data_IF_992215777165
#
_entry.id   IF_992215777165
#
_cell.length_a   1.000
_cell.length_b   1.000
_cell.length_c   1.000
_cell.angle_alpha   90.00
_cell.angle_beta   90.00
_cell.angle_gamma   90.00
#
_symmetry.space_group_name_H-M   'P 1'
#
loop_
_entity.id
_entity.type
_entity.pdbx_description
1 polymer ?
#
# COMPACT_ATOMS: atom_id res chain seq x y z
N UNK A 1 13.72 -17.16 -6.70
CA UNK A 1 12.12 -17.13 -5.92
C UNK A 1 11.63 -18.40 -6.05
N UNK A 2 12.55 -19.00 -5.24
CA UNK A 2 11.56 -20.42 -4.94
C UNK A 2 10.84 -21.02 -3.63
N UNK A 3 9.70 -20.69 -3.79
CA UNK A 3 8.71 -22.16 -2.99
C UNK A 3 8.50 -22.03 -1.64
N UNK A 4 8.03 -21.37 -1.02
CA UNK A 4 7.17 -22.29 -0.09
C UNK A 4 5.72 -22.19 -0.55
N UNK A 5 5.08 -22.91 -0.60
CA UNK A 5 3.92 -23.80 -1.07
C UNK A 5 3.16 -22.91 -0.92
N UNK A 6 2.19 -22.57 -2.57
CA UNK A 6 1.53 -21.38 -2.53
C UNK A 6 0.26 -22.35 -1.96
N UNK A 7 0.06 -23.40 -1.50
CA UNK A 7 -0.82 -24.20 -0.76
C UNK A 7 -1.39 -23.49 0.62
N UNK A 8 0.02 -23.58 1.26
CA UNK A 8 -0.56 -22.62 2.66
C UNK A 8 -0.89 -21.45 2.83
N UNK A 9 -0.31 -20.49 1.74
CA UNK A 9 -1.27 -18.95 1.99
C UNK A 9 -2.74 -19.09 1.02
N UNK A 10 -2.84 -19.88 0.09
CA UNK A 10 -3.74 -20.14 -0.72
C UNK A 10 -4.97 -20.93 0.69
N UNK A 11 -4.57 -21.73 1.44
CA UNK A 11 -5.09 -22.13 2.37
C UNK A 11 -5.74 -21.11 3.43
N UNK A 12 -4.58 -20.10 3.82
CA UNK A 12 -5.04 -18.58 5.11
C UNK A 12 -6.08 -18.06 3.83
N UNK A 13 -5.57 -17.85 2.50
CA UNK A 13 -6.88 -16.97 1.94
C UNK A 13 -8.12 -17.27 1.62
N UNK A 14 -7.78 -18.71 1.61
CA UNK A 14 -9.67 -19.41 1.24
C UNK A 14 -9.66 -19.46 2.67
N UNK A 15 -9.44 -19.67 3.87
CA UNK A 15 -10.02 -19.57 5.43
C UNK A 15 -10.33 -18.03 5.58
N UNK A 16 -9.85 -17.19 5.29
CA UNK A 16 -10.67 -15.64 5.05
C UNK A 16 -11.58 -15.46 4.62
N UNK A 17 -11.86 -15.62 2.99
CA UNK A 17 -12.53 -15.59 2.22
C UNK A 17 -14.13 -16.27 2.12
N UNK A 18 -13.87 -17.73 3.13
CA UNK A 18 -15.37 -18.24 3.24
C UNK A 18 -16.72 -17.33 3.45
N UNK A 19 -17.16 -17.23 2.56
CA UNK A 19 -18.75 -16.77 2.83
C UNK A 19 -20.00 -18.55 2.83
N UNK A 20 -20.40 -18.24 3.97
CA UNK A 20 -21.61 -19.34 4.23
C UNK A 20 -22.57 -18.09 3.69
N UNK A 21 -23.33 -18.34 2.47
CA UNK A 21 -24.42 -18.92 1.78
C UNK A 21 -25.62 -17.18 2.69
N UNK A 22 -24.94 -16.28 3.56
CA UNK A 22 -25.45 -14.73 3.36
C UNK A 22 -24.40 -14.00 3.96
N UNK A 23 -24.47 -12.95 2.88
CA UNK A 23 -23.31 -12.04 3.01
C UNK A 23 -23.08 -10.99 4.32
N UNK A 24 -23.65 -11.39 5.35
CA UNK A 24 -23.65 -10.75 6.68
C UNK A 24 -22.68 -11.91 7.81
N UNK A 25 -22.32 -12.87 6.87
CA UNK A 25 -21.35 -14.41 7.52
C UNK A 25 -19.99 -14.50 6.58
N UNK A 26 -19.69 -13.68 5.80
CA UNK A 26 -18.04 -13.64 5.09
C UNK A 26 -17.24 -13.70 6.59
N UNK A 27 -17.18 -14.72 7.69
CA UNK A 27 -16.46 -14.55 8.60
C UNK A 27 -14.62 -14.84 7.99
N UNK A 28 -14.26 -13.20 7.97
CA UNK A 28 -12.85 -13.11 7.97
C UNK A 28 -12.48 -13.44 9.70
N UNK A 29 -12.09 -15.12 9.91
CA UNK A 29 -11.70 -15.68 10.91
C UNK A 29 -10.28 -15.01 11.67
N UNK A 30 -10.33 -14.61 13.09
CA UNK A 30 -9.43 -14.13 13.89
C UNK A 30 -7.95 -14.25 13.04
N UNK A 31 -7.56 -15.12 12.67
CA UNK A 31 -6.15 -15.10 11.75
C UNK A 31 -5.97 -13.72 10.68
N UNK A 32 -6.97 -13.23 10.42
CA UNK A 32 -6.97 -11.81 9.96
C UNK A 32 -6.14 -10.72 11.03
N UNK A 33 -4.82 -11.15 11.36
CA UNK A 33 -4.27 -9.93 12.30
C UNK A 33 -3.97 -8.36 11.44
N UNK A 34 -4.12 -7.49 12.03
CA UNK A 34 -3.47 -6.37 11.23
C UNK A 34 -1.93 -6.43 10.67
N UNK A 35 -2.25 -7.34 10.16
CA UNK A 35 -0.44 -7.31 9.13
C UNK A 35 -0.17 -6.22 8.15
N UNK A 36 0.41 -5.15 9.03
CA UNK A 36 1.05 -4.33 7.51
C UNK A 36 2.86 -4.86 7.84
N UNK A 37 3.24 -5.21 6.05
CA UNK A 37 4.73 -4.96 6.11
C UNK A 37 5.25 -3.70 6.32
N UNK A 38 6.36 -4.13 6.79
CA UNK A 38 7.25 -2.79 6.94
C UNK A 38 8.84 -3.52 6.00
N UNK A 39 8.91 -2.38 5.18
CA UNK A 39 11.06 -2.83 4.74
C UNK A 39 11.71 -2.83 5.38
N UNK A 40 12.21 -4.01 5.98
CA UNK A 40 13.37 -4.31 7.18
C UNK A 40 14.84 -3.79 6.06
N UNK A 41 15.44 -2.97 6.42
CA UNK A 41 16.78 -2.42 5.95
C UNK A 41 17.95 -2.56 6.14
N UNK A 42 17.59 -2.94 7.98
CA UNK A 42 18.81 -3.37 8.89
C UNK A 42 19.78 -4.47 8.71
N UNK A 43 20.96 -4.30 9.18
CA UNK A 43 22.09 -4.61 9.32
C UNK A 43 22.78 -5.43 7.77
N UNK A 44 22.35 -4.53 6.52
CA UNK A 44 22.69 -4.98 5.38
C UNK A 44 24.08 -3.58 5.09
N UNK A 45 25.63 -3.65 4.38
CA UNK A 45 26.00 -2.59 3.65
C UNK A 45 25.42 -1.82 2.87
N UNK A 46 25.69 -0.73 2.59
CA UNK A 46 24.59 0.75 1.87
C UNK A 46 24.42 0.06 0.33
N UNK A 47 26.07 -0.46 0.11
CA UNK A 47 25.83 -0.71 -1.61
C UNK A 47 24.62 -1.69 -1.84
N UNK A 48 24.34 -3.12 -0.78
CA UNK A 48 23.67 -3.77 -1.01
C UNK A 48 21.99 -3.29 -0.63
N UNK A 49 21.79 -2.14 0.66
CA UNK A 49 20.81 -1.77 0.70
C UNK A 49 20.03 -0.67 -0.37
N UNK A 50 21.04 -0.10 -1.42
CA UNK A 50 20.90 0.56 -2.31
C UNK A 50 20.30 -0.26 -3.90
N UNK A 51 21.08 -1.39 -3.75
CA UNK A 51 20.58 -2.59 -5.01
C UNK A 51 19.01 -2.72 -4.80
N UNK A 52 19.18 -3.77 -3.03
CA UNK A 52 17.79 -3.90 -2.48
C UNK A 52 16.64 -3.07 -2.60
N UNK A 53 16.71 -1.60 -2.27
CA UNK A 53 15.20 -0.90 -2.68
C UNK A 53 15.31 -0.30 -4.29
N UNK A 54 16.54 -0.63 -5.19
CA UNK A 54 16.30 -0.15 -6.24
C UNK A 54 15.20 -1.23 -6.96
N UNK A 55 15.89 -2.90 -6.28
CA UNK A 55 15.00 -3.67 -7.32
C UNK A 55 13.34 -3.75 -6.66
N UNK A 56 13.53 -3.51 -5.40
CA UNK A 56 11.66 -3.23 -4.28
C UNK A 56 11.17 -2.25 -4.58
N UNK A 57 11.71 -1.00 -4.96
CA UNK A 57 10.64 0.16 -4.89
C UNK A 57 10.21 0.80 -6.68
N UNK A 58 9.56 1.05 -6.60
CA UNK A 58 8.93 1.86 -8.11
C UNK A 58 9.10 3.44 -7.99
N UNK A 59 10.51 3.77 -8.46
CA UNK A 59 11.61 4.80 -8.42
C UNK A 59 10.15 6.02 -9.26
N UNK A 60 9.90 5.30 -10.33
CA UNK A 60 8.79 6.33 -11.51
C UNK A 60 7.70 6.47 -10.57
N UNK A 61 6.72 5.60 -9.92
CA UNK A 61 5.51 5.80 -9.54
C UNK A 61 5.94 6.62 -7.93
N UNK A 62 6.66 6.81 -7.27
CA UNK A 62 7.65 7.32 -6.04
C UNK A 62 7.77 8.87 -6.59
N UNK A 63 8.54 9.01 -7.51
CA UNK A 63 8.66 10.17 -8.24
C UNK A 63 7.60 11.51 -8.80
N UNK A 64 6.94 10.79 -9.34
CA UNK A 64 5.26 10.76 -9.14
C UNK A 64 4.41 11.85 -8.45
N UNK A 65 4.04 10.91 -7.05
CA UNK A 65 3.51 11.08 -6.10
C UNK A 65 3.87 11.84 -5.58
N UNK A 66 5.15 12.45 -5.54
CA UNK A 66 6.03 13.53 -4.57
C UNK A 66 6.54 14.89 -5.65
N UNK A 67 5.42 14.74 -6.69
CA UNK A 67 5.34 16.26 -7.46
C UNK A 67 6.03 15.96 -8.60
N UNK A 68 6.90 15.09 -9.28
CA UNK A 68 7.47 15.14 -10.26
C UNK A 68 6.76 15.30 -11.35
N UNK A 69 6.91 16.17 -12.52
CA UNK A 69 6.58 16.25 -13.73
C UNK A 69 6.24 17.82 -13.68
N UNK A 70 6.43 18.51 -12.20
CA UNK A 70 5.75 19.98 -11.99
C UNK A 70 4.38 19.86 -11.36
N UNK A 71 3.44 18.57 -10.99
CA UNK A 71 2.76 18.63 -10.10
C UNK A 71 2.62 19.00 -8.92
N UNK A 72 1.58 19.17 -8.00
CA UNK A 72 1.09 18.93 -6.38
C UNK A 72 1.70 17.77 -6.39
N UNK A 73 2.42 17.32 -5.28
CA UNK A 73 2.89 16.32 -4.32
C UNK A 73 1.26 15.81 -3.51
N UNK A 74 0.90 14.75 -3.90
CA UNK A 74 -0.27 13.74 -3.36
C UNK A 74 0.53 13.43 -2.59
N UNK A 75 1.93 12.61 -1.82
CA UNK A 75 2.84 11.76 -1.50
C UNK A 75 3.39 12.66 -0.49
N UNK A 76 4.17 12.20 0.61
CA UNK A 76 5.05 12.65 1.32
C UNK A 76 5.50 14.22 1.38
N UNK A 77 4.59 15.07 1.24
CA UNK A 77 4.75 16.74 0.89
C UNK A 77 5.08 17.18 2.24
N UNK A 78 4.95 17.25 3.34
CA UNK A 78 5.26 17.01 4.64
C UNK A 78 6.07 16.67 5.41
N UNK A 79 6.99 17.55 5.54
CA UNK A 79 8.15 17.48 6.24
C UNK A 79 8.11 16.94 8.06
N UNK A 80 6.94 17.02 8.39
CA UNK A 80 6.10 17.05 9.55
C UNK A 80 5.87 15.13 9.79
N UNK A 81 5.38 14.71 8.69
CA UNK A 81 4.99 13.40 8.91
C UNK A 81 6.19 12.76 8.36
N UNK A 82 6.95 13.09 7.40
CA UNK A 82 8.17 11.87 6.82
C UNK A 82 9.09 11.77 7.80
N UNK A 83 9.77 13.51 8.16
CA UNK A 83 11.17 13.81 8.63
C UNK A 83 10.77 13.14 10.10
N UNK A 84 10.12 13.82 10.90
CA UNK A 84 9.92 14.35 12.66
C UNK A 84 9.32 13.21 12.89
N UNK A 85 7.84 12.41 12.32
CA UNK A 85 7.49 11.27 12.56
C UNK A 85 7.75 10.28 11.82
N UNK A 86 8.96 10.05 11.08
CA UNK A 86 9.12 8.67 10.22
C UNK A 86 8.47 8.36 9.57
N UNK A 87 7.40 8.81 8.90
CA UNK A 87 6.19 8.32 8.27
C UNK A 87 6.10 8.20 6.69
N UNK A 88 7.26 8.26 6.30
CA UNK A 88 7.74 8.11 4.96
C UNK A 88 7.09 7.26 4.55
N UNK A 89 6.05 7.28 2.95
CA UNK A 89 5.68 5.87 2.62
C UNK A 89 6.86 6.04 1.35
N UNK A 90 6.89 4.08 0.95
CA UNK A 90 7.51 4.17 -0.04
C UNK A 90 6.04 2.83 -1.04
N UNK A 91 6.64 3.38 -2.58
CA UNK A 91 6.03 2.80 -3.10
C UNK A 91 6.74 1.11 -4.09
N UNK A 92 6.06 0.57 -3.58
CA UNK A 92 6.20 -1.44 -3.96
C UNK A 92 6.63 -1.26 -5.86
N UNK A 93 7.22 -1.94 -6.11
CA UNK A 93 7.32 -2.01 -7.58
C UNK A 93 5.91 -3.08 -7.48
N UNK A 94 5.22 -3.56 -8.31
CA UNK A 94 4.59 -4.76 -8.82
C UNK A 94 4.62 -5.04 -10.21
N UNK A 95 3.83 -5.79 -10.56
CA UNK A 95 3.57 -6.33 -12.14
C UNK A 95 2.83 -5.34 -12.75
N UNK A 96 2.67 -4.84 -13.60
CA UNK A 96 1.58 -3.55 -14.48
C UNK A 96 0.90 -4.45 -15.34
N UNK A 97 0.31 -5.69 -15.31
CA UNK A 97 -0.14 -6.72 -16.19
C UNK A 97 -1.64 -6.34 -15.81
N UNK A 98 -2.54 -5.48 -15.24
CA UNK A 98 -4.10 -5.28 -15.39
C UNK A 98 -4.24 -5.97 -14.03
N UNK A 99 -3.68 -6.29 -12.94
CA UNK A 99 -4.15 -6.55 -11.41
C UNK A 99 -3.03 -6.01 -10.25
N UNK A 100 -3.04 -4.61 -10.89
CA UNK A 100 -1.93 -3.71 -10.30
C UNK A 100 -2.55 -3.94 -9.33
N UNK A 101 -4.20 -3.86 -8.93
CA UNK A 101 -4.71 -3.28 -7.97
C UNK A 101 -4.84 -4.01 -6.61
N UNK A 102 -4.89 -5.53 -6.83
CA UNK A 102 -5.00 -6.85 -6.41
C UNK A 102 -3.63 -7.28 -5.00
N UNK A 103 -2.52 -7.07 -6.60
CA UNK A 103 -1.46 -7.00 -6.03
C UNK A 103 -1.02 -5.85 -5.04
N UNK A 104 -1.35 -4.80 -5.33
CA UNK A 104 -0.66 -3.85 -4.53
C UNK A 104 -1.29 -3.70 -3.03
N UNK A 105 -2.51 -4.69 -3.00
CA UNK A 105 -3.56 -4.20 -1.66
C UNK A 105 -3.04 -5.34 -1.09
N UNK A 106 -2.44 -6.70 -1.79
CA UNK A 106 -1.86 -8.22 -1.26
C UNK A 106 -1.14 -7.55 -0.86
N UNK A 107 0.03 -6.80 -1.35
CA UNK A 107 1.32 -6.22 -0.44
C UNK A 107 1.62 -5.32 0.38
N UNK A 108 0.53 -4.60 0.22
CA UNK A 108 0.33 -3.82 1.74
C UNK A 108 -0.19 -3.92 2.56
N UNK A 109 -0.83 -5.76 2.84
CA UNK A 109 -1.37 -6.61 3.82
C UNK A 109 -0.20 -7.47 4.01
N UNK A 110 -0.30 -8.37 3.02
CA UNK A 110 0.61 -9.93 3.33
C UNK A 110 2.20 -9.80 2.75
N UNK A 111 2.71 -8.76 2.07
CA UNK A 111 3.96 -8.57 1.29
C UNK A 111 3.77 -9.46 -0.05
N UNK A 112 2.92 -10.64 -0.44
CA UNK A 112 2.88 -10.86 -1.53
C UNK A 112 1.88 -10.13 -2.85
N UNK A 113 1.61 -11.25 -3.99
CA UNK A 113 1.05 -10.45 -5.52
C UNK A 113 0.19 -11.65 -5.38
N UNK A 114 -1.01 -11.40 -5.68
CA UNK A 114 -2.06 -12.52 -5.93
C UNK A 114 -2.33 -13.34 -7.20
N UNK A 115 -0.94 -13.77 -6.95
CA UNK A 115 -0.71 -14.85 -8.44
C UNK A 115 -1.58 -15.93 -9.19
N UNK A 116 -2.70 -16.61 -7.94
CA UNK A 116 -3.68 -17.19 -8.04
C UNK A 116 -5.15 -16.65 -8.53
N UNK A 117 -4.86 -15.25 -8.55
CA UNK A 117 -6.20 -15.10 -8.71
C UNK A 117 -7.35 -14.82 -7.46
N UNK A 118 -7.13 -15.35 -6.36
CA UNK A 118 -7.77 -15.70 -4.93
C UNK A 118 -8.27 -14.28 -4.78
N UNK A 119 -7.86 -13.56 -4.44
CA UNK A 119 -8.56 -12.13 -4.04
C UNK A 119 -9.20 -11.16 -5.49
N UNK A 120 -9.01 -11.51 -6.16
CA UNK A 120 -9.71 -11.34 -8.00
C UNK A 120 -10.81 -12.22 -7.61
N UNK A 121 -10.99 -13.64 -7.66
CA UNK A 121 -12.13 -14.04 -7.47
C UNK A 121 -12.97 -13.60 -6.34
N UNK A 122 -12.42 -13.57 -5.50
CA UNK A 122 -13.55 -12.81 -3.88
C UNK A 122 -13.79 -11.39 -4.26
N UNK A 123 -13.36 -10.81 -5.21
CA UNK A 123 -13.85 -9.61 -5.61
C UNK A 123 -15.31 -9.66 -6.31
N UNK A 124 -14.84 -10.25 -6.97
CA UNK A 124 -16.04 -10.73 -8.72
C UNK A 124 -17.29 -11.64 -8.17
N UNK A 125 -16.88 -12.53 -6.89
CA UNK A 125 -18.09 -13.15 -5.77
C UNK A 125 -18.62 -12.33 -5.50
N UNK A 126 -17.78 -11.20 -4.44
CA UNK A 126 -18.52 -10.61 -3.38
C UNK A 126 -19.51 -9.42 -4.25
N UNK A 127 -18.77 -8.65 -5.74
CA UNK A 127 -20.00 -7.95 -6.19
C UNK A 127 -20.87 -8.95 -6.83
N UNK A 128 -20.81 -10.17 -7.28
CA UNK A 128 -22.02 -10.54 -8.08
C UNK A 128 -23.16 -11.03 -6.40
N UNK A 129 -22.37 -11.45 -5.57
CA UNK A 129 -23.60 -12.20 -4.80
C UNK A 129 -23.66 -11.03 -3.66
N UNK A 130 -23.47 -9.59 -3.44
CA UNK A 130 -23.14 -8.75 -2.93
C UNK A 130 -24.17 -7.60 -3.49
N UNK A 131 -24.44 -7.24 -4.61
CA UNK A 131 -24.83 -6.30 -5.93
C UNK A 131 -25.79 -5.90 -5.25
N UNK A 132 -26.94 -6.03 -5.08
CA UNK A 132 -28.10 -5.56 -4.13
C UNK A 132 -27.68 -4.13 -2.86
N UNK A 133 -26.18 -4.74 -2.22
CA UNK A 133 -26.08 -3.58 -1.39
C UNK A 133 -25.11 -2.40 -1.72
N UNK A 134 -23.98 -3.04 -2.80
CA UNK A 134 -22.71 -2.07 -3.76
C UNK A 134 -23.88 -1.41 -4.58
N UNK A 135 -24.61 -2.04 -5.71
CA UNK A 135 -25.70 -1.03 -6.34
C UNK A 135 -26.25 0.29 -6.14
N UNK A 136 -26.64 0.06 -4.91
CA UNK A 136 -27.97 1.05 -4.55
C UNK A 136 -26.34 2.43 -4.27
N UNK A 137 -25.30 2.46 -3.60
CA UNK A 137 -24.32 2.87 -3.35
C UNK A 137 -23.23 3.41 -4.17
N UNK A 138 -23.26 2.49 -5.46
CA UNK A 138 -22.40 3.21 -6.51
C UNK A 138 -23.36 3.85 -7.41
N UNK A 139 -24.89 3.24 -7.89
CA UNK A 139 -25.58 4.82 -8.36
C UNK A 139 -26.11 5.95 -8.18
N UNK A 140 -26.03 5.60 -6.32
CA UNK A 140 -26.02 7.11 -5.24
C UNK A 140 -24.96 8.39 -5.78
N UNK A 141 -23.85 7.55 -5.92
CA UNK A 141 -22.41 8.09 -6.04
C UNK A 141 -22.38 8.25 -7.10
N UNK A 142 -22.33 7.80 -8.33
CA UNK A 142 -21.85 7.78 -9.68
C UNK A 142 -23.39 9.24 -10.41
N UNK A 143 -24.34 8.84 -10.02
CA UNK A 143 -25.08 9.85 -10.48
C UNK A 143 -25.07 11.33 -9.51
N UNK A 144 -24.47 11.34 -8.37
CA UNK A 144 -23.79 12.37 -7.48
C UNK A 144 -22.83 13.04 -8.16
N UNK A 145 -21.93 12.62 -8.87
CA UNK A 145 -20.72 12.91 -9.67
C UNK A 145 -21.20 13.45 -11.43
N UNK A 146 -22.21 12.91 -11.61
CA UNK A 146 -22.60 13.06 -13.25
C UNK A 146 -23.39 14.93 -12.86
N UNK A 147 -24.18 15.16 -11.68
CA UNK A 147 -25.11 15.30 -11.42
C UNK A 147 -23.77 17.18 -11.29
N UNK A 148 -22.78 16.82 -10.59
CA UNK A 148 -22.15 18.10 -10.11
C UNK A 148 -21.44 18.38 -11.16
N UNK A 149 -20.89 17.82 -12.09
CA UNK A 149 -20.03 17.52 -12.99
C UNK A 149 -20.75 18.29 -14.28
N UNK A 150 -21.88 17.41 -14.72
CA UNK A 150 -22.20 17.77 -16.44
C UNK A 150 -24.00 18.08 -16.46
N UNK A 151 -24.97 17.86 -15.57
CA UNK A 151 -25.95 18.48 -15.32
C UNK A 151 -27.06 17.65 -15.99
N UNK A 152 -26.21 16.51 -15.90
CA UNK A 152 -27.43 15.24 -16.77
C UNK A 152 -27.21 13.77 -15.65
N UNK A 153 -28.69 13.33 -16.31
CA UNK A 153 -28.89 11.90 -15.57
C UNK A 153 -29.19 11.00 -16.41
N UNK A 154 -28.63 9.55 -16.59
CA UNK A 154 -29.02 8.68 -17.17
C UNK A 154 -29.95 7.75 -16.48
N UNK A 155 -30.40 6.64 -17.76
CA UNK A 155 -31.83 6.51 -18.01
C UNK A 155 -31.59 5.09 -17.05
N UNK A 156 -32.25 4.04 -16.77
CA UNK A 156 -32.62 3.01 -15.79
C UNK A 156 -31.60 1.77 -16.58
N UNK A 157 -31.77 1.69 -17.93
CA UNK A 157 -31.02 0.89 -18.89
C UNK A 157 -29.66 0.83 -18.98
N UNK A 158 -29.07 2.27 -19.31
CA UNK A 158 -27.88 2.41 -18.73
C UNK A 158 -27.37 1.66 -17.31
N UNK A 159 -27.83 2.15 -16.13
CA UNK A 159 -27.14 1.48 -15.16
C UNK A 159 -27.24 0.47 -15.13
N UNK A 160 -27.97 -0.59 -15.47
CA UNK A 160 -27.97 -2.10 -15.33
C UNK A 160 -26.78 -2.13 -16.61
N UNK A 161 -26.86 -1.84 -17.57
CA UNK A 161 -25.09 -2.03 -18.34
C UNK A 161 -24.06 -1.64 -18.01
N UNK A 162 -24.10 -0.43 -17.51
CA UNK A 162 -22.69 0.10 -16.33
C UNK A 162 -22.38 -0.63 -15.36
N UNK A 163 -23.43 -1.48 -15.09
CA UNK A 163 -23.10 -2.40 -13.59
C UNK A 163 -22.67 -3.46 -13.99
N UNK A 164 -23.32 -3.90 -15.11
CA UNK A 164 -23.44 -5.90 -15.45
C UNK A 164 -21.73 -5.49 -16.45
N UNK A 165 -21.12 -4.05 -16.58
CA UNK A 165 -19.82 -3.94 -17.30
C UNK A 165 -19.38 -4.08 -15.91
N UNK A 166 -18.80 -3.79 -14.96
CA UNK A 166 -18.40 -3.73 -13.85
C UNK A 166 -18.32 -5.18 -13.29
N UNK A 167 -18.80 -5.84 -13.31
CA UNK A 167 -19.20 -7.24 -12.72
C UNK A 167 -18.34 -7.88 -13.76
N UNK A 168 -18.67 -7.98 -14.84
CA UNK A 168 -17.59 -8.26 -15.80
C UNK A 168 -16.07 -7.96 -15.99
N UNK A 169 -15.73 -6.64 -15.88
CA UNK A 169 -14.48 -6.13 -15.59
C UNK A 169 -13.89 -6.95 -14.12
N UNK A 170 -14.32 -6.98 -12.61
CA UNK A 170 -13.85 -7.84 -11.99
C UNK A 170 -13.49 -9.30 -12.13
N UNK A 171 -14.70 -9.93 -13.01
CA UNK A 171 -15.17 -11.20 -13.17
C UNK A 171 -13.45 -11.24 -14.20
N UNK A 172 -12.97 -10.64 -14.52
CA UNK A 172 -12.36 -10.67 -15.82
C UNK A 172 -10.51 -10.74 -15.63
N UNK A 173 -9.67 -11.43 -15.68
CA UNK A 173 -8.18 -11.60 -14.51
C UNK A 173 -7.74 -10.40 -15.89
N UNK A 174 -6.61 -9.72 -15.31
CA UNK A 174 -6.10 -8.95 -15.86
C UNK A 174 -6.87 -7.42 -16.75
N UNK A 175 -8.12 -7.24 -16.25
CA UNK A 175 -8.89 -6.46 -17.20
C UNK A 175 -8.38 -5.25 -15.83
N UNK A 176 -8.92 -3.60 -16.36
CA UNK A 176 -8.21 -2.42 -15.31
C UNK A 176 -9.35 -2.50 -14.41
N UNK A 177 -9.67 -2.51 -13.08
CA UNK A 177 -10.35 -1.83 -11.94
C UNK A 177 -10.30 -0.88 -11.59
N UNK A 178 -11.86 -0.22 -11.88
CA UNK A 178 -12.09 0.84 -11.12
C UNK A 178 -12.69 1.08 -9.94
N UNK A 179 -13.30 2.67 -9.38
CA UNK A 179 -13.45 3.21 -7.75
C UNK A 179 -13.97 2.08 -7.25
N UNK A 180 -15.12 1.30 -7.70
CA UNK A 180 -15.92 0.60 -6.68
C UNK A 180 -14.94 -0.87 -6.64
N UNK A 181 -14.40 -1.02 -7.62
CA UNK A 181 -13.91 -2.43 -6.61
C UNK A 181 -12.72 -2.09 -5.73
N UNK A 182 -11.71 -0.66 -5.57
CA UNK A 182 -11.29 -0.37 -4.17
C UNK A 182 -12.17 -0.53 -3.14
N UNK A 183 -13.78 0.15 -3.37
CA UNK A 183 -14.64 0.20 -2.28
C UNK A 183 -15.00 -1.24 -1.65
N UNK A 184 -15.24 -2.37 -2.85
CA UNK A 184 -15.70 -3.87 -2.40
C UNK A 184 -14.26 -4.70 -2.02
N UNK A 185 -13.15 -3.90 -2.26
CA UNK A 185 -11.67 -4.46 -1.77
C UNK A 185 -11.75 -4.29 -0.17
N UNK A 186 -12.12 -2.76 0.14
CA UNK A 186 -12.19 -2.35 1.64
C UNK A 186 -13.42 -3.39 2.00
N UNK A 187 -14.49 -3.58 1.85
CA UNK A 187 -15.18 -4.33 2.48
C UNK A 187 -14.44 -5.85 2.58
N UNK A 188 -14.09 -6.46 1.45
CA UNK A 188 -13.43 -7.59 1.44
C UNK A 188 -11.88 -8.00 2.55
N UNK A 189 -11.45 -6.63 2.79
CA UNK A 189 -10.55 -6.57 3.90
C UNK A 189 -11.01 -5.92 5.10
N UNK A 190 -11.88 -5.88 5.63
CA UNK A 190 -12.79 -5.14 6.53
C UNK A 190 -12.10 -4.06 7.01
N UNK A 191 -11.30 -3.43 6.11
CA UNK A 191 -10.22 -2.24 6.52
C UNK A 191 -10.19 -1.02 5.72
N UNK A 192 -10.26 -0.03 5.81
CA UNK A 192 -10.08 1.47 4.87
C UNK A 192 -8.93 1.11 4.22
N UNK A 193 -8.93 1.66 3.28
CA UNK A 193 -7.76 2.15 1.82
C UNK A 193 -7.66 3.45 1.88
N UNK A 194 -7.00 4.04 1.91
CA UNK A 194 -6.22 5.28 1.55
C UNK A 194 -5.38 4.92 0.49
N UNK A 195 -5.94 5.80 -1.05
CA UNK A 195 -5.52 5.77 -1.91
C UNK A 195 -4.51 7.44 -2.33
N UNK A 196 -3.19 7.46 -2.40
CA UNK A 196 -2.79 8.68 -2.68
C UNK A 196 -3.15 8.76 -4.37
N UNK A 197 -2.99 9.85 -4.75
CA UNK A 197 -2.97 9.53 -6.48
C UNK A 197 -2.89 10.76 -7.48
N UNK A 198 -2.45 10.89 -8.25
CA UNK A 198 -2.47 12.08 -9.45
C UNK A 198 -3.84 12.57 -9.48
N UNK A 199 -4.18 13.31 -9.90
CA UNK A 199 -5.17 13.89 -9.99
C UNK A 199 -5.53 14.19 -11.62
N UNK A 200 -4.94 14.57 -12.24
CA UNK A 200 -5.26 13.93 -14.18
C UNK A 200 -4.62 13.09 -14.53
N UNK A 201 -5.23 12.27 -15.54
CA UNK A 201 -4.25 11.37 -16.13
C UNK A 201 -3.77 12.24 -17.67
N UNK A 202 -2.55 11.87 -17.39
CA UNK A 202 -1.96 12.69 -18.70
C UNK A 202 -2.07 11.50 -20.01
N UNK A 203 -1.90 12.45 -21.09
CA UNK A 203 -1.74 12.10 -22.36
C UNK A 203 0.09 12.00 -22.09
N UNK A 204 0.56 10.97 -23.23
CA UNK A 204 1.68 11.14 -23.72
C UNK A 204 2.93 12.50 -23.99
N UNK A 205 1.68 13.39 -24.40
CA UNK A 205 2.33 14.69 -24.74
C UNK A 205 1.92 15.83 -23.33
N UNK A 206 1.47 14.79 -22.18
CA UNK A 206 1.60 15.72 -21.06
C UNK A 206 0.55 16.94 -20.63
N UNK A 207 -0.76 16.55 -21.65
CA UNK A 207 -2.08 17.36 -21.88
C UNK A 207 -2.83 16.27 -20.88
N UNK A 208 -3.90 17.24 -20.33
CA UNK A 208 -4.88 16.43 -19.02
C UNK A 208 -5.81 15.49 -19.76
N UNK A 209 -5.94 14.46 -20.12
CA UNK A 209 -6.57 13.40 -20.97
C UNK A 209 -8.31 13.20 -19.59
N UNK A 210 -8.03 13.36 -18.78
CA UNK A 210 -9.17 12.76 -17.88
C UNK A 210 -8.53 13.27 -16.26
N UNK A 211 -10.00 12.96 -15.47
CA UNK A 211 -9.76 12.76 -14.06
C UNK A 211 -9.52 11.39 -13.45
N UNK A 212 -8.30 11.45 -12.99
CA UNK A 212 -8.21 9.73 -12.01
C UNK A 212 -9.46 9.36 -11.23
N UNK A 213 -10.15 10.61 -10.45
CA UNK A 213 -11.20 10.27 -9.15
C UNK A 213 -10.42 8.99 -8.56
N UNK A 214 -9.58 8.40 -8.38
CA UNK A 214 -9.15 7.31 -7.29
C UNK A 214 -8.29 8.10 -5.94
N UNK A 215 -7.67 9.36 -5.46
CA UNK A 215 -7.27 9.93 -4.71
C UNK A 215 -8.89 9.92 -3.87
N UNK A 216 -8.85 9.74 -2.65
CA UNK A 216 -9.38 9.77 -1.45
C UNK A 216 -9.59 8.09 -0.38
N UNK A 217 -10.31 8.13 0.24
CA UNK A 217 -10.67 7.06 1.61
C UNK A 217 -11.91 6.38 1.11
N UNK A 218 -11.35 4.93 0.90
CA UNK A 218 -12.23 3.85 0.82
C UNK A 218 -12.80 3.42 2.49
N UNK A 219 -14.03 3.31 2.66
CA UNK A 219 -14.27 2.93 3.69
C UNK A 219 -15.09 1.51 3.67
N UNK A 220 -15.23 0.52 4.79
CA UNK A 220 -16.35 -0.76 4.53
C UNK A 220 -17.71 -0.45 5.04
N UNK A 221 -17.76 1.21 4.32
CA UNK A 221 -19.67 1.37 4.91
C UNK A 221 -20.54 0.38 5.64
N UNK A 222 -20.77 -0.67 4.58
CA UNK A 222 -21.20 -2.00 4.13
C UNK A 222 -21.36 -2.57 5.53
N UNK A 223 -20.70 -2.78 6.35
CA UNK A 223 -20.21 -3.38 7.86
C UNK A 223 -20.57 -2.11 9.42
N UNK A 224 -20.47 -3.06 10.16
CA UNK A 224 -20.57 -2.14 11.46
C UNK A 224 -18.95 -1.98 11.96
N UNK A 225 -18.99 -0.80 11.95
CA UNK A 225 -17.46 -0.16 12.37
C UNK A 225 -16.44 -0.91 13.66
N UNK A 226 -17.55 -1.35 14.36
CA UNK A 226 -17.34 -2.54 15.52
C UNK A 226 -16.55 -4.02 14.96
N UNK A 227 -17.08 -4.40 13.37
CA UNK A 227 -15.98 -5.57 13.21
C UNK A 227 -15.28 -4.81 12.05
N UNK A 228 -14.78 -3.72 11.65
CA UNK A 228 -13.81 -3.34 10.63
C UNK A 228 -12.54 -2.98 11.82
N UNK A 229 -11.41 -3.24 11.13
CA UNK A 229 -9.80 -2.79 11.48
C UNK A 229 -10.10 -1.26 11.19
N UNK A 230 -9.36 -0.72 12.31
CA UNK A 230 -9.46 0.88 11.91
C UNK A 230 -8.02 1.46 11.70
N UNK A 231 -6.87 0.47 11.64
CA UNK A 231 -5.84 0.75 11.12
C UNK A 231 -6.08 0.50 9.34
N UNK A 232 -5.39 1.89 8.89
CA UNK A 232 -5.54 1.67 6.89
C UNK A 232 -4.67 0.79 6.22
N UNK A 233 -4.72 0.40 5.26
CA UNK A 233 -3.81 0.52 4.19
C UNK A 233 -3.56 1.67 2.92
N UNK A 234 -2.30 1.89 2.95
CA UNK A 234 -2.07 2.79 1.80
C UNK A 234 -1.92 2.93 0.26
N UNK A 235 -2.25 3.18 -0.90
CA UNK A 235 -2.03 2.79 -1.82
C UNK A 235 -1.81 4.13 -3.31
N UNK A 236 -0.59 4.00 -3.62
CA UNK A 236 -0.18 4.96 -4.35
C UNK A 236 -1.34 4.60 -6.04
N UNK A 237 -1.48 5.68 -6.67
CA UNK A 237 -2.08 5.75 -8.18
C UNK A 237 -1.25 6.87 -9.01
N UNK A 238 -0.62 6.28 -10.37
CA UNK A 238 -0.50 6.87 -10.79
C UNK A 238 -0.89 6.26 -12.72
N UNK A 239 -0.72 7.27 -13.69
CA UNK A 239 -0.99 6.67 -14.93
C UNK A 239 -1.33 5.46 -14.94
N UNK A 240 -2.71 5.05 -14.40
CA UNK A 240 -3.94 3.33 -15.08
C UNK A 240 -2.92 2.44 -13.81
N UNK A 241 -1.69 2.62 -13.03
CA UNK A 241 -0.94 1.71 -12.16
C UNK A 241 -1.40 2.18 -11.02
N UNK A 242 -1.60 1.52 -9.51
CA UNK A 242 -1.65 0.89 -8.63
C UNK A 242 -0.46 0.11 -7.87
N UNK A 243 -0.13 0.91 -7.21
CA UNK A 243 1.19 0.44 -6.09
C UNK A 243 1.29 0.66 -4.87
N UNK A 244 1.61 -0.51 -3.97
CA UNK A 244 1.56 -0.44 -2.00
C UNK A 244 2.43 0.42 -1.48
N UNK A 245 1.77 1.22 -1.06
CA UNK A 245 2.31 2.26 -0.14
C UNK A 245 3.00 2.32 1.35
N UNK A 246 4.04 1.57 1.57
CA UNK A 246 4.72 1.23 2.77
C UNK A 246 5.86 1.77 3.55
N UNK A 247 5.67 2.21 4.83
CA UNK A 247 6.50 2.27 5.47
C UNK A 247 8.01 2.00 5.36
N UNK A 248 8.94 2.44 5.45
CA UNK A 248 10.49 2.07 6.08
C UNK A 248 10.47 1.46 7.66
N UNK A 249 10.89 0.25 8.16
CA UNK A 249 10.75 0.21 9.44
C UNK A 249 12.26 0.85 9.70
N UNK A 250 11.84 1.82 11.02
CA UNK A 250 12.71 3.24 11.57
C UNK A 250 13.73 2.42 12.32
N UNK A 251 15.17 3.02 11.42
CA UNK A 251 16.52 2.73 11.84
C UNK A 251 16.85 2.87 13.82
N UNK A 252 17.19 2.08 13.79
CA UNK A 252 17.51 1.70 15.26
C UNK A 252 18.34 2.49 15.46
N UNK A 253 19.41 2.96 14.35
CA UNK A 253 20.41 3.61 14.87
C UNK A 253 20.54 5.09 14.90
N UNK A 254 19.28 6.00 14.88
CA UNK A 254 19.32 7.35 15.12
C UNK A 254 19.40 7.63 16.63
N UNK A 255 20.80 7.85 16.93
CA UNK A 255 21.28 7.75 18.30
C UNK A 255 21.02 9.59 18.48
N UNK A 256 20.01 10.31 17.87
CA UNK A 256 19.28 11.75 18.11
C UNK A 256 18.40 11.36 18.97
N UNK A 257 18.09 11.80 20.31
CA UNK A 257 16.60 11.45 20.34
C UNK A 257 15.83 13.22 20.04
N UNK A 258 14.97 12.96 19.38
CA UNK A 258 14.00 14.04 18.81
C UNK A 258 14.23 15.53 20.49
N UNK A 259 15.03 16.52 19.90
CA UNK A 259 15.11 17.38 21.26
C UNK A 259 13.74 17.50 21.45
N UNK A 260 13.86 17.32 23.05
CA UNK A 260 12.58 17.71 23.57
C UNK A 260 11.78 19.25 23.34
N UNK A 261 10.93 19.72 22.75
CA UNK A 261 10.60 20.81 22.48
C UNK A 261 8.89 20.47 23.30
N UNK A 262 9.30 20.87 24.36
CA UNK A 262 8.26 21.40 25.23
C UNK A 262 6.83 21.57 24.42
N UNK A 263 5.78 20.70 24.87
CA UNK A 263 4.86 20.97 24.19
C UNK A 263 3.61 19.97 24.68
N UNK A 264 3.17 20.56 25.96
CA UNK A 264 2.21 19.90 27.24
C UNK A 264 0.88 19.41 25.89
N UNK A 265 0.77 17.90 25.66
CA UNK A 265 -0.43 17.53 25.06
C UNK A 265 -0.84 16.41 25.96
N UNK A 266 -1.85 16.87 26.84
CA UNK A 266 -2.42 15.48 27.97
C UNK A 266 -2.40 14.48 27.32
N UNK A 267 -1.27 13.58 28.06
CA UNK A 267 -1.42 11.76 28.43
C UNK A 267 -0.29 11.80 29.36
N UNK A 268 -0.73 10.72 30.23
CA UNK A 268 -0.24 10.31 31.51
C UNK A 268 1.41 9.41 31.17
N UNK A 269 1.92 9.71 29.44
CA UNK A 269 2.79 8.78 29.00
C UNK A 269 4.77 9.01 29.17
N UNK A 270 4.87 8.43 29.60
CA UNK A 270 6.48 8.63 30.09
C UNK A 270 6.96 9.49 28.40
N UNK A 271 8.31 10.24 28.15
CA UNK A 271 8.68 10.28 27.19
C UNK A 271 9.18 9.21 26.60
N UNK A 272 9.52 8.05 27.12
CA UNK A 272 10.00 6.74 26.54
C UNK A 272 8.70 6.26 25.83
N UNK A 273 8.03 6.09 26.60
CA UNK A 273 6.77 5.61 26.16
C UNK A 273 6.34 6.30 24.31
N UNK A 274 6.24 7.40 24.73
CA UNK A 274 6.24 8.22 23.48
C UNK A 274 6.86 8.08 22.32
N UNK A 275 8.26 7.74 22.41
CA UNK A 275 9.19 7.32 21.59
C UNK A 275 8.90 6.07 20.91
N UNK A 276 8.89 5.15 21.97
CA UNK A 276 8.33 3.61 21.72
C UNK A 276 6.81 3.57 20.36
N UNK A 277 5.89 4.99 21.02
CA UNK A 277 4.65 5.08 19.91
C UNK A 277 4.86 5.16 18.67
N UNK A 278 5.77 6.30 19.01
CA UNK A 278 6.11 6.88 17.44
C UNK A 278 6.77 5.81 16.63
N UNK A 279 7.73 5.15 16.95
CA UNK A 279 8.50 3.95 16.17
C UNK A 279 7.58 3.05 15.83
N UNK A 280 6.30 2.80 16.24
CA UNK A 280 5.59 1.56 16.10
C UNK A 280 4.04 1.82 15.35
N UNK A 281 4.07 3.37 14.90
CA UNK A 281 3.15 3.98 14.49
C UNK A 281 3.08 4.36 12.99
N UNK A 282 2.06 4.35 12.01
CA UNK A 282 2.92 5.18 10.50
C UNK A 282 1.44 5.95 10.77
N UNK A 283 2.10 7.54 10.45
CA UNK A 283 0.80 8.33 9.98
C UNK A 283 0.23 8.92 8.29
N UNK A 284 -0.47 8.91 8.43
CA UNK A 284 -0.91 9.08 6.91
C UNK A 284 -2.06 9.78 6.71
N UNK A 285 -1.85 11.25 6.27
CA UNK A 285 -2.43 12.30 5.48
C UNK A 285 -3.52 12.14 5.53
N UNK A 286 -4.60 12.46 5.81
CA UNK A 286 -6.75 12.69 5.52
C UNK A 286 -6.65 13.90 4.89
N UNK A 287 -6.05 14.86 4.44
CA UNK A 287 -5.86 15.73 3.38
C UNK A 287 -4.72 15.99 2.69
N UNK A 288 -4.78 16.56 1.57
CA UNK A 288 -4.11 17.22 0.32
C UNK A 288 -2.86 18.55 1.27
N UNK A 289 -2.60 18.96 0.37
CA UNK A 289 -0.97 20.05 0.96
C UNK A 289 -1.87 20.84 1.01
N UNK A 290 -3.09 21.42 0.56
CA UNK A 290 -3.69 22.68 1.05
C UNK A 290 -4.69 22.96 2.07
N UNK A 291 -4.30 21.29 2.78
CA UNK A 291 -5.25 21.14 3.82
C UNK A 291 -6.41 20.84 3.62
N UNK A 292 -6.65 20.55 2.75
CA UNK A 292 -8.16 19.99 2.15
C UNK A 292 -8.50 18.61 2.47
N UNK A 293 -9.29 18.18 2.95
CA UNK A 293 -9.86 16.70 3.63
C UNK A 293 -10.12 15.63 2.08
N UNK A 294 -9.37 14.69 2.00
CA UNK A 294 -9.37 13.50 1.19
C UNK A 294 -11.18 13.36 0.35
N UNK A 295 -11.34 13.10 -0.38
CA UNK A 295 -12.74 12.86 -0.24
C UNK A 295 -12.75 11.37 -0.20
N UNK A 296 -13.99 11.04 0.63
CA UNK A 296 -14.70 9.97 1.23
C UNK A 296 -15.38 8.98 0.05
N UNK A 297 -15.02 7.85 -0.73
CA UNK A 297 -15.29 7.15 -1.49
C UNK A 297 -16.95 6.85 -1.47
N UNK A 298 -18.22 6.84 -2.26
CA UNK A 298 -19.30 6.28 -1.87
C UNK A 298 -20.31 7.07 -0.18
N UNK A 299 -20.40 7.82 -0.32
CA UNK A 299 -21.01 8.31 0.85
C UNK A 299 -22.18 8.55 -0.02
N UNK A 300 -23.34 8.28 0.93
CA UNK A 300 -24.25 8.54 0.96
C UNK A 300 -25.15 10.42 1.24
N UNK A 301 -26.37 10.53 0.53
CA UNK A 301 -26.39 12.19 0.63
C UNK A 301 -26.84 12.18 1.64
N UNK A 302 -26.89 11.14 2.95
CA UNK A 302 -27.11 12.23 4.75
C UNK A 302 -25.90 12.03 4.62
N UNK A 303 -24.51 11.40 4.50
CA UNK A 303 -23.32 11.29 5.18
C UNK A 303 -22.65 12.41 4.90
N UNK A 304 -23.01 13.01 3.32
CA UNK A 304 -22.04 14.33 2.87
C UNK A 304 -22.26 15.34 4.09
N UNK A 305 -21.22 15.76 4.10
CA UNK A 305 -20.68 17.07 5.01
C UNK A 305 -20.62 16.40 6.66
N UNK A 306 -20.89 15.22 6.80
CA UNK A 306 -20.02 14.21 8.04
C UNK A 306 -19.14 13.80 8.13
N UNK A 307 -17.76 14.22 7.24
CA UNK A 307 -16.62 13.55 6.95
C UNK A 307 -15.75 13.26 7.98
N UNK A 308 -15.39 14.70 8.63
CA UNK A 308 -14.46 14.04 10.15
C UNK A 308 -14.88 13.47 10.98
N UNK A 309 -16.77 13.37 10.85
CA UNK A 309 -17.01 12.37 12.55
C UNK A 309 -16.99 11.04 11.65
N UNK A 310 -17.06 10.61 10.58
CA UNK A 310 -17.06 9.40 9.53
C UNK A 310 -15.82 8.99 10.03
N UNK A 311 -14.25 9.66 9.71
CA UNK A 311 -13.01 9.67 9.95
C UNK A 311 -12.84 9.14 11.14
N UNK A 312 -13.29 9.79 12.35
CA UNK A 312 -13.33 9.42 13.79
C UNK A 312 -13.83 8.14 13.82
N UNK A 313 -14.87 7.75 13.64
CA UNK A 313 -15.63 6.38 13.52
C UNK A 313 -15.23 5.02 12.83
N UNK A 314 -14.62 4.98 11.85
CA UNK A 314 -13.93 4.39 10.80
C UNK A 314 -12.41 4.02 10.84
N UNK A 315 -11.68 5.25 11.50
CA UNK A 315 -10.02 5.11 11.52
C UNK A 315 -9.65 5.50 13.10
N UNK A 316 -8.27 5.24 13.10
CA UNK A 316 -7.68 5.56 14.70
C UNK A 316 -7.21 6.95 13.71
N UNK A 317 -7.54 8.56 14.53
CA UNK A 317 -7.47 9.65 13.40
C UNK A 317 -6.62 10.46 14.94
N UNK A 318 -5.66 11.16 14.48
CA UNK A 318 -5.08 12.07 15.52
C UNK A 318 -5.24 13.33 14.41
N UNK A 319 -5.02 14.82 15.05
CA UNK A 319 -4.38 16.01 14.21
C UNK A 319 -2.67 16.09 14.83
N UNK A 320 -1.81 16.27 13.63
CA UNK A 320 -0.05 16.89 14.13
C UNK A 320 -0.12 18.09 14.60
N UNK A 321 0.90 18.68 15.10
CA UNK A 321 0.95 19.69 15.78
C UNK A 321 1.26 20.96 15.13
N UNK A 322 1.27 20.27 13.24
CA UNK A 322 0.90 21.29 11.84
C UNK A 322 -0.36 20.95 12.00
N UNK A 323 -1.30 20.58 12.32
CA UNK A 323 -2.46 20.84 12.39
C UNK A 323 -2.98 19.65 10.92
N UNK A 324 -2.23 18.94 10.80
CA UNK A 324 -2.67 17.98 9.57
C UNK A 324 -3.43 16.62 10.43
N UNK A 325 -4.28 16.44 9.87
CA UNK A 325 -5.37 15.03 10.40
C UNK A 325 -5.27 13.87 9.48
N UNK A 326 -4.52 13.29 10.17
CA UNK A 326 -4.00 11.95 10.01
C UNK A 326 -4.67 10.89 10.63
N UNK A 327 -4.48 9.09 9.78
CA UNK A 327 -4.75 7.83 10.19
C UNK A 327 -3.43 7.71 10.66
N UNK A 328 -3.72 6.65 11.58
CA UNK A 328 -2.91 5.88 12.58
C UNK A 328 -2.76 4.43 12.13
N UNK A 329 -1.51 3.89 11.45
CA UNK A 329 -1.44 2.56 11.43
C UNK A 329 -0.45 2.06 12.26
N UNK A 330 -0.86 1.25 13.42
CA UNK A 330 -0.35 0.56 14.15
C UNK A 330 0.33 -0.93 13.90
N UNK A 331 1.82 -0.60 14.02
CA UNK A 331 2.54 -2.07 13.12
C UNK A 331 2.55 -2.80 14.41
N UNK A 332 2.43 -4.15 13.94
CA UNK A 332 1.93 -5.08 15.02
C UNK A 332 3.36 -5.92 14.74
N UNK A 333 3.56 -6.92 15.48
CA UNK A 333 4.37 -7.87 15.19
C UNK A 333 3.99 -9.02 14.21
N UNK A 334 5.11 -9.01 13.13
CA UNK A 334 4.87 -9.60 11.93
C UNK A 334 4.21 -10.75 12.25
N UNK A 335 3.15 -12.10 11.62
CA UNK A 335 3.23 -13.31 11.85
C UNK A 335 4.32 -14.16 11.49
N UNK A 336 4.38 -15.07 11.78
CA UNK A 336 5.44 -16.09 11.56
C UNK A 336 5.66 -16.36 10.21
N UNK A 337 4.82 -16.55 9.62
CA UNK A 337 5.42 -17.11 7.99
C UNK A 337 5.15 -15.81 7.39
N UNK A 338 5.08 -14.58 7.06
CA UNK A 338 5.49 -13.72 6.44
C UNK A 338 7.03 -13.04 7.53
N UNK A 339 7.52 -13.16 8.44
CA UNK A 339 8.42 -13.06 8.82
C UNK A 339 9.39 -14.24 8.50
N UNK A 340 9.09 -15.59 8.31
CA UNK A 340 9.94 -16.28 7.68
C UNK A 340 10.12 -16.19 6.24
N UNK A 341 9.42 -15.87 5.33
CA UNK A 341 9.67 -15.00 4.09
C UNK A 341 10.51 -14.20 3.92
N UNK A 342 10.34 -12.82 4.48
CA UNK A 342 10.78 -11.94 5.15
C UNK A 342 12.17 -12.04 5.03
N UNK A 343 12.64 -12.78 5.87
CA UNK A 343 13.96 -13.60 6.63
C UNK A 343 15.05 -14.24 5.29
N UNK A 344 14.00 -14.62 4.58
CA UNK A 344 14.56 -16.15 3.89
C UNK A 344 15.18 -15.01 2.61
N UNK A 345 14.54 -13.85 2.36
CA UNK A 345 14.24 -12.89 1.38
C UNK A 345 15.75 -11.88 1.72
N UNK A 346 15.65 -11.50 2.85
CA UNK A 346 17.11 -10.80 3.69
C UNK A 346 18.33 -11.83 3.58
N UNK A 347 18.19 -12.97 3.82
CA UNK A 347 19.41 -13.57 3.60
C UNK A 347 20.02 -13.70 2.05
N UNK A 348 19.28 -13.78 1.11
CA UNK A 348 20.01 -13.99 -0.08
C UNK A 348 20.77 -12.33 -0.54
N UNK A 349 20.18 -10.84 -0.10
CA UNK A 349 21.03 -10.02 0.15
C UNK A 349 21.98 -10.17 0.93
N UNK A 350 22.07 -10.73 2.18
CA UNK A 350 23.10 -11.05 3.32
C UNK A 350 24.28 -11.76 2.26
N UNK A 351 23.79 -12.78 1.53
CA UNK A 351 24.53 -13.03 0.61
C UNK A 351 25.54 -12.38 -0.23
N UNK A 352 24.80 -12.16 -1.25
CA UNK A 352 24.96 -10.98 -1.81
C UNK A 352 26.40 -9.96 -1.44
N UNK A 353 26.28 -9.25 -0.22
CA UNK A 353 27.20 -8.63 0.39
C UNK A 353 28.24 -9.13 0.61
N UNK A 354 28.13 -10.40 1.26
CA UNK A 354 29.23 -11.58 1.62
C UNK A 354 30.64 -11.81 0.31
N UNK A 355 29.63 -12.23 -0.82
CA UNK A 355 30.47 -12.13 -2.39
C UNK A 355 31.08 -10.96 -2.78
N UNK A 356 30.16 -9.49 -2.38
CA UNK A 356 31.24 -8.60 -3.03
C UNK A 356 31.88 -8.15 -2.38
N UNK A 357 32.00 -8.49 -1.20
CA UNK A 357 33.31 -8.35 -0.39
C UNK A 357 34.56 -9.03 -0.15
N UNK A 358 34.64 -10.52 -0.73
CA UNK A 358 35.42 -11.44 -1.19
C UNK A 358 36.94 -10.73 -1.52
N UNK A 359 37.61 -10.51 -0.82
CA UNK A 359 39.33 -10.25 -1.30
C UNK A 359 39.67 -11.52 -2.44
N UNK A 360 39.48 -12.01 -2.99
CA UNK A 360 40.16 -12.81 -3.97
C UNK A 360 40.84 -12.19 -5.38
N UNK A 361 41.39 -11.11 -5.25
CA UNK A 361 42.49 -11.00 -6.41
C UNK A 361 43.99 -11.96 -5.77
N UNK A 362 43.33 -12.98 -6.02
CA UNK A 362 44.93 -13.64 -6.30
C UNK A 362 46.19 -12.89 -6.94
N UNK A 363 46.85 -12.35 -6.71
CA UNK A 363 48.08 -11.89 -7.84
C UNK A 363 48.40 -12.78 -8.24
N UNK A 364 48.56 -12.98 -10.01
CA UNK A 364 49.50 -13.17 -10.63
C UNK A 364 50.37 -14.23 -10.10
N UNK A 365 50.62 -15.26 -9.40
CA UNK A 365 52.30 -15.81 -9.05
C UNK A 365 52.83 -15.61 -10.32
N UNK A 366 54.01 -14.63 -10.53
CA UNK A 366 55.08 -15.00 -11.04
C UNK A 366 55.71 -16.06 -10.89
N UNK A 367 55.54 -17.03 -12.06
CA UNK A 367 56.56 -17.73 -12.08
C UNK A 367 58.04 -17.22 -12.89
N UNK A 368 58.78 -16.62 -12.01
CA UNK A 368 60.12 -16.56 -12.53
C UNK A 368 60.59 -18.02 -13.11
N UNK A 369 60.74 -18.25 -14.44
CA UNK A 369 61.48 -18.83 -15.35
C UNK A 369 62.75 -18.42 -15.05
N UNK A 370 63.72 -18.81 -13.82
CA UNK A 370 65.02 -19.13 -13.66
C UNK A 370 64.85 -20.28 -14.71
N UNK A 371 65.66 -19.90 -15.95
CA UNK A 371 66.23 -20.96 -16.80
C UNK A 371 68.03 -20.44 -16.57
N UNK A 372 68.54 -21.05 -15.60
CA UNK A 372 69.92 -21.25 -15.78
C UNK A 372 70.05 -22.81 -16.58
N UNK A 373 71.19 -22.02 -17.43
CA UNK A 373 71.99 -23.08 -18.36
C UNK A 373 72.79 -23.78 -18.17
N UNK A 374 72.52 -25.01 -18.25
CA UNK A 374 73.65 -25.97 -17.68
C UNK A 374 74.40 -26.16 -19.10
N UNK A 375 75.20 -25.81 -19.91
CA UNK A 375 76.81 -26.41 -20.50
C UNK A 375 76.91 -28.11 -20.38
N UNK A 376 77.19 -28.37 -21.14
CA UNK A 376 77.70 -29.75 -21.71
C UNK A 376 77.12 -30.93 -22.63
N UNK A 377 77.52 -31.09 -23.84
CA UNK A 377 78.85 -31.32 -24.18
C UNK A 377 79.12 -31.33 -26.15
N UNK A 378 80.11 -31.55 -26.43
CA UNK A 378 80.87 -31.74 -27.67
C UNK A 378 81.22 -30.24 -28.49
#
# INVERSE_FOLDING_TARGET
>A
MSRLDGADLRDLLWRIVECDGSWQRARLHKVARDITPRLPVEDLPSIVQEQMLEELLDKEAQQQLEGGGGEPPALNWSLEITERLGSRLHALWNRSAGDCLLDSAMQATWGVFDRDNALRRALADTLQQAGQFFYPRWREYEASQASRMLDFTLEETQWQEDWESLLATAAQPGSALEQLHVFALAHILRRPIIVYGVKYVKSFRGEDIGYARFEGVYLPLLWEPSFCIRSPIALGYTRGHFTALVPIEPYASSRIPPLATHGVVSGNNSPLEQLQIQMQTTFMPLMDREHKLLPIHFLTTDEIGREESIYKEWLDVCRTEGGILVAQQKLHKRPLLVAQMLEEWLNHYRRLAQTNEAPFSRPPTLQDYSSDGDTEDE
#
